data_IF_327872061997
#
_entry.id   IF_327872061997
#
_cell.length_a   1.000
_cell.length_b   1.000
_cell.length_c   1.000
_cell.angle_alpha   90.00
_cell.angle_beta   90.00
_cell.angle_gamma   90.00
#
_symmetry.space_group_name_H-M   'P 1'
#
loop_
_entity.id
_entity.type
_entity.pdbx_description
1 polymer ?
#
# COMPACT_ATOMS: atom_id res chain seq x y z
N UNK A 1 -18.90 -13.85 6.68
CA UNK A 1 -20.21 -13.07 5.73
C UNK A 1 -19.26 -12.74 4.18
N UNK A 2 -19.70 -13.35 3.42
CA UNK A 2 -18.95 -12.67 1.57
C UNK A 2 -19.11 -11.60 1.32
N UNK A 3 -18.12 -11.01 0.92
CA UNK A 3 -18.56 -9.45 0.99
C UNK A 3 -18.81 -8.98 -0.37
N UNK A 4 -19.28 -9.78 -1.68
CA UNK A 4 -20.26 -9.58 -2.24
C UNK A 4 -20.83 -10.69 -2.46
N UNK A 5 -21.96 -10.54 -3.27
CA UNK A 5 -22.62 -12.25 -3.86
C UNK A 5 -22.65 -12.17 -4.99
N UNK A 6 -23.45 -13.27 -5.29
CA UNK A 6 -23.75 -13.46 -7.41
C UNK A 6 -24.63 -13.04 -8.15
N UNK A 7 -25.52 -12.55 -7.53
CA UNK A 7 -26.26 -11.14 -7.73
C UNK A 7 -26.22 -9.99 -8.30
N UNK A 8 -25.18 -9.36 -7.40
CA UNK A 8 -24.36 -8.49 -7.54
C UNK A 8 -23.19 -8.51 -8.87
N UNK A 9 -22.89 -9.28 -9.14
CA UNK A 9 -21.81 -10.04 -9.53
C UNK A 9 -22.34 -9.93 -11.03
N UNK A 10 -23.54 -10.22 -11.12
CA UNK A 10 -24.79 -10.81 -12.37
C UNK A 10 -25.10 -9.36 -13.04
N UNK A 11 -25.41 -8.52 -12.03
CA UNK A 11 -26.02 -6.89 -12.62
C UNK A 11 -24.93 -6.59 -13.21
N UNK A 12 -23.58 -6.85 -12.19
CA UNK A 12 -22.58 -5.92 -12.67
C UNK A 12 -21.71 -6.39 -14.56
N UNK A 13 -22.42 -7.66 -14.98
CA UNK A 13 -21.90 -8.32 -15.77
C UNK A 13 -20.40 -8.91 -15.75
N UNK A 14 -19.84 -9.27 -14.51
CA UNK A 14 -18.97 -9.63 -14.09
C UNK A 14 -18.45 -11.32 -14.74
N UNK A 15 -19.77 -12.03 -15.23
CA UNK A 15 -20.19 -13.60 -15.78
C UNK A 15 -19.18 -13.41 -17.50
N UNK A 16 -19.68 -12.30 -17.91
CA UNK A 16 -19.11 -11.90 -19.65
C UNK A 16 -17.51 -11.80 -19.56
N UNK A 17 -17.20 -13.00 -20.44
CA UNK A 17 -15.74 -13.13 -20.60
C UNK A 17 -15.54 -12.66 -22.13
N UNK A 18 -14.22 -13.05 -22.53
CA UNK A 18 -14.03 -13.12 -23.91
C UNK A 18 -14.63 -13.62 -25.39
N UNK A 19 -14.21 -13.51 -26.35
CA UNK A 19 -14.54 -14.49 -27.68
C UNK A 19 -13.92 -15.29 -27.21
N UNK A 20 -14.16 -16.89 -27.62
CA UNK A 20 -13.86 -18.44 -27.64
C UNK A 20 -12.71 -18.29 -28.23
N UNK A 21 -12.38 -17.65 -29.42
CA UNK A 21 -10.95 -17.54 -30.44
C UNK A 21 -9.79 -16.90 -29.68
N UNK A 22 -10.35 -15.74 -28.66
CA UNK A 22 -8.91 -15.54 -27.60
C UNK A 22 -8.49 -16.27 -26.51
N UNK A 23 -9.20 -17.19 -25.84
CA UNK A 23 -9.29 -17.50 -24.34
C UNK A 23 -7.94 -18.40 -23.92
N UNK A 24 -7.86 -17.94 -23.17
CA UNK A 24 -6.45 -19.05 -22.73
C UNK A 24 -6.97 -20.40 -22.01
N UNK A 25 -6.55 -21.12 -22.22
CA UNK A 25 -6.88 -22.56 -21.97
C UNK A 25 -6.31 -22.76 -20.32
N UNK A 26 -5.28 -21.82 -19.87
CA UNK A 26 -5.19 -21.91 -18.51
C UNK A 26 -6.67 -21.24 -17.75
N UNK A 27 -7.46 -20.56 -18.25
CA UNK A 27 -8.80 -20.52 -17.91
C UNK A 27 -9.64 -21.22 -17.63
N UNK A 28 -10.08 -22.52 -18.38
CA UNK A 28 -10.79 -23.63 -17.74
C UNK A 28 -11.65 -23.77 -16.74
N UNK A 29 -10.60 -23.98 -15.78
CA UNK A 29 -11.35 -24.11 -14.43
C UNK A 29 -12.43 -23.00 -14.21
N UNK A 30 -12.70 -21.76 -15.21
CA UNK A 30 -12.76 -20.40 -14.51
C UNK A 30 -14.04 -20.47 -15.42
N UNK A 31 -14.43 -21.25 -16.47
CA UNK A 31 -15.58 -20.71 -17.17
C UNK A 31 -16.58 -21.92 -16.68
N UNK A 32 -17.79 -21.70 -16.47
CA UNK A 32 -18.93 -21.99 -16.48
C UNK A 32 -19.64 -23.02 -17.91
N UNK A 33 -19.47 -21.94 -19.41
CA UNK A 33 -20.28 -22.18 -20.08
C UNK A 33 -19.28 -21.35 -21.12
N UNK A 34 -20.54 -21.92 -22.35
CA UNK A 34 -20.33 -20.73 -23.80
C UNK A 34 -21.53 -20.49 -24.53
N UNK A 35 -21.65 -18.98 -24.81
CA UNK A 35 -22.80 -18.51 -25.31
C UNK A 35 -22.45 -17.70 -26.42
N UNK A 36 -23.00 -18.24 -27.50
CA UNK A 36 -23.03 -16.88 -28.54
C UNK A 36 -21.51 -16.62 -28.97
N UNK A 37 -20.67 -17.76 -28.77
CA UNK A 37 -19.02 -17.65 -29.00
C UNK A 37 -18.59 -17.03 -28.13
N UNK A 38 -19.12 -16.64 -27.03
CA UNK A 38 -18.46 -15.89 -25.46
C UNK A 38 -17.81 -16.66 -24.58
N UNK A 39 -17.24 -16.95 -23.74
CA UNK A 39 -16.96 -17.36 -22.44
C UNK A 39 -18.09 -16.56 -21.18
N UNK A 40 -18.89 -17.83 -20.90
CA UNK A 40 -19.27 -17.38 -19.40
C UNK A 40 -18.39 -17.93 -18.21
N UNK A 41 -17.89 -16.47 -17.36
CA UNK A 41 -17.59 -16.78 -16.10
C UNK A 41 -18.12 -17.16 -14.62
N UNK A 42 -17.46 -18.25 -14.49
CA UNK A 42 -18.16 -19.01 -13.09
C UNK A 42 -18.00 -17.98 -11.91
N UNK A 43 -19.18 -17.32 -11.82
CA UNK A 43 -19.73 -16.23 -10.87
C UNK A 43 -19.29 -17.16 -9.53
N UNK A 44 -19.53 -18.11 -8.87
CA UNK A 44 -19.14 -18.93 -7.30
C UNK A 44 -17.96 -18.66 -6.90
N UNK A 45 -16.99 -19.02 -8.01
CA UNK A 45 -15.33 -19.12 -8.01
C UNK A 45 -14.86 -17.54 -7.81
N UNK A 46 -15.68 -16.49 -8.78
CA UNK A 46 -15.66 -15.17 -8.42
C UNK A 46 -15.58 -14.46 -7.12
N UNK A 47 -16.82 -14.84 -6.79
CA UNK A 47 -17.16 -14.54 -5.06
C UNK A 47 -16.43 -15.05 -4.07
N UNK A 48 -15.93 -16.16 -4.37
CA UNK A 48 -14.51 -16.85 -3.38
C UNK A 48 -13.25 -16.43 -3.40
N UNK A 49 -12.93 -16.52 -4.63
CA UNK A 49 -11.81 -15.54 -5.06
C UNK A 49 -11.67 -13.90 -4.54
N UNK A 50 -12.73 -13.12 -4.88
CA UNK A 50 -12.88 -11.94 -4.42
C UNK A 50 -12.51 -12.13 -3.11
N UNK A 51 -13.26 -12.53 -2.40
CA UNK A 51 -13.50 -12.93 -0.39
C UNK A 51 -11.92 -13.25 0.12
N UNK A 52 -11.03 -14.05 -0.48
CA UNK A 52 -9.75 -14.03 -0.36
C UNK A 52 -8.61 -13.23 -0.79
N UNK A 53 -9.24 -12.55 -1.59
CA UNK A 53 -8.03 -11.08 -2.14
C UNK A 53 -8.20 -10.40 -1.51
N UNK A 54 -9.35 -9.88 -0.74
CA UNK A 54 -10.01 -8.71 0.34
C UNK A 54 -9.26 -8.83 1.28
N UNK A 55 -9.55 -10.15 2.18
CA UNK A 55 -9.13 -10.74 3.13
C UNK A 55 -7.43 -10.46 3.58
N UNK A 56 -7.01 -10.79 2.34
CA UNK A 56 -5.08 -10.88 1.90
C UNK A 56 -5.00 -9.78 2.12
N UNK A 57 -5.85 -8.65 0.96
CA UNK A 57 -5.14 -7.03 1.18
C UNK A 57 -5.50 -6.16 2.43
N UNK A 58 -6.48 -6.65 2.67
CA UNK A 58 -6.94 -6.14 4.81
C UNK A 58 -6.00 -6.44 5.25
N UNK A 59 -5.04 -7.44 5.34
CA UNK A 59 -4.03 -8.03 6.51
C UNK A 59 -2.56 -6.97 6.13
N UNK A 60 -2.22 -6.94 4.65
CA UNK A 60 -1.30 -6.00 4.03
C UNK A 60 -1.51 -4.68 4.69
N UNK A 61 -2.80 -4.59 4.26
CA UNK A 61 -3.24 -2.86 5.01
C UNK A 61 -3.09 -2.44 6.84
N UNK A 62 -3.91 -3.66 7.21
CA UNK A 62 -3.13 -3.71 8.72
C UNK A 62 -1.92 -3.58 9.40
N UNK A 63 -1.12 -3.96 8.46
CA UNK A 63 0.69 -4.21 8.35
C UNK A 63 1.42 -2.63 8.55
N UNK A 64 -0.17 -1.82 7.58
CA UNK A 64 0.33 -0.69 7.30
C UNK A 64 1.09 -0.18 6.26
N UNK A 65 1.51 -1.19 4.87
CA UNK A 65 2.35 -1.26 3.95
C UNK A 65 1.22 -0.50 2.91
N UNK A 66 2.09 -0.37 1.80
CA UNK A 66 1.18 0.66 0.66
C UNK A 66 0.78 -0.93 -0.74
N UNK A 67 0.06 -0.24 -0.80
CA UNK A 67 -0.47 -1.44 -1.79
C UNK A 67 -0.76 -0.39 -3.27
N UNK A 68 -0.19 -1.02 -4.35
CA UNK A 68 0.21 -0.43 -5.76
C UNK A 68 -0.90 -0.85 -6.16
N UNK A 69 -1.84 -0.14 -7.14
CA UNK A 69 -3.29 -0.20 -7.42
C UNK A 69 -2.59 0.00 -9.36
N UNK A 70 -2.97 -1.03 -10.35
CA UNK A 70 -1.92 -0.44 -11.54
C UNK A 70 -3.42 -0.88 -12.74
N UNK A 71 -3.90 0.01 -13.78
CA UNK A 71 -5.51 -0.12 -14.05
C UNK A 71 -4.93 1.06 -15.21
N UNK A 72 -4.31 0.72 -16.21
CA UNK A 72 -3.84 1.60 -17.53
C UNK A 72 -5.38 1.42 -18.45
N UNK A 73 -6.50 0.39 -18.16
CA UNK A 73 -7.44 0.56 -19.24
C UNK A 73 -8.40 1.48 -19.35
N UNK A 74 -8.85 1.92 -20.10
CA UNK A 74 -9.42 3.04 -20.40
C UNK A 74 -11.00 2.97 -19.50
N UNK A 75 -12.19 1.77 -19.57
CA UNK A 75 -13.10 1.07 -19.04
C UNK A 75 -12.54 1.84 -17.17
N UNK A 76 -11.43 1.30 -16.88
CA UNK A 76 -10.71 0.97 -15.42
C UNK A 76 -10.47 2.48 -14.84
N UNK A 77 -9.71 3.54 -15.89
CA UNK A 77 -8.85 4.43 -15.42
C UNK A 77 -9.31 5.44 -14.22
N UNK A 78 -10.38 5.86 -14.53
CA UNK A 78 -11.40 6.63 -13.84
C UNK A 78 -12.00 6.34 -12.49
N UNK A 79 -12.64 5.14 -12.67
CA UNK A 79 -13.01 4.62 -11.64
C UNK A 79 -11.63 3.53 -10.34
N UNK A 80 -10.61 3.24 -11.24
CA UNK A 80 -9.92 2.65 -9.89
C UNK A 80 -8.94 4.19 -9.47
N UNK A 81 -8.76 5.07 -10.29
CA UNK A 81 -8.29 6.35 -9.73
C UNK A 81 -9.06 7.13 -8.33
N UNK A 82 -10.72 7.12 -8.58
CA UNK A 82 -11.14 7.58 -7.44
C UNK A 82 -11.32 7.05 -6.60
N UNK A 83 -11.22 5.56 -6.45
CA UNK A 83 -11.51 5.16 -5.09
C UNK A 83 -10.60 4.46 -5.13
N UNK A 84 -9.01 4.59 -4.93
CA UNK A 84 -8.05 4.05 -4.57
C UNK A 84 -7.24 5.66 -3.91
N UNK A 85 -7.29 7.04 -4.67
CA UNK A 85 -7.38 8.10 -3.87
C UNK A 85 -8.49 8.39 -2.87
N UNK A 86 -9.40 8.01 -2.62
CA UNK A 86 -10.20 8.37 -1.48
C UNK A 86 -9.57 7.13 -0.39
N UNK A 87 -8.78 6.26 -0.26
CA UNK A 87 -8.13 5.76 0.93
C UNK A 87 -6.96 5.87 0.99
N UNK A 88 -6.04 7.00 0.13
CA UNK A 88 -4.80 7.69 0.30
C UNK A 88 -3.71 6.21 -0.20
N UNK A 89 -4.07 5.54 -1.17
CA UNK A 89 -3.15 4.12 -1.86
C UNK A 89 -2.25 4.80 -2.86
N UNK A 90 -1.61 4.72 -3.35
CA UNK A 90 -0.55 4.92 -4.74
C UNK A 90 -0.88 3.93 -5.36
N UNK A 91 -1.37 4.44 -7.04
CA UNK A 91 -2.32 4.10 -8.26
C UNK A 91 -1.10 4.50 -9.34
N UNK A 92 -1.33 3.95 -10.81
CA UNK A 92 -1.22 4.33 -11.71
C UNK A 92 -2.37 3.63 -13.06
N UNK A 93 -2.42 4.55 -13.30
CA UNK A 93 -3.80 5.22 -14.58
C UNK A 93 -3.19 4.80 -16.10
N UNK A 94 -2.15 6.20 -16.29
CA UNK A 94 -1.92 6.27 -17.75
C UNK A 94 -1.34 5.35 -18.38
N UNK A 95 0.19 4.85 -17.92
CA UNK A 95 0.89 4.25 -18.66
C UNK A 95 2.23 3.72 -17.59
N UNK A 96 2.22 2.70 -17.06
CA UNK A 96 3.27 1.69 -16.61
C UNK A 96 4.71 2.00 -17.59
N UNK A 97 5.29 2.66 -16.38
CA UNK A 97 7.26 2.68 -16.96
C UNK A 97 7.73 1.85 -17.19
N UNK A 98 8.05 0.82 -18.15
CA UNK A 98 9.10 -0.23 -17.83
C UNK A 98 10.27 -0.02 -16.79
N UNK A 99 10.49 -0.87 -15.80
CA UNK A 99 11.64 -0.77 -14.50
C UNK A 99 10.46 0.42 -13.01
N UNK A 100 9.14 0.15 -13.49
CA UNK A 100 9.06 1.17 -12.32
C UNK A 100 9.56 0.11 -10.86
N UNK A 101 9.21 -0.52 -10.70
CA UNK A 101 9.45 -1.89 -9.47
C UNK A 101 10.91 -1.87 -9.47
N UNK A 102 11.34 -2.95 -10.76
CA UNK A 102 12.93 -3.33 -10.70
C UNK A 102 13.96 -2.06 -10.72
N UNK A 103 13.46 -1.09 -11.54
CA UNK A 103 14.63 0.47 -11.57
C UNK A 103 14.04 1.56 -10.30
N UNK A 104 13.40 1.19 -9.40
CA UNK A 104 12.87 2.06 -8.61
C UNK A 104 13.31 3.28 -8.35
N UNK A 105 14.88 3.25 -7.87
CA UNK A 105 15.43 4.29 -7.64
C UNK A 105 15.75 5.13 -8.82
N UNK A 106 15.12 5.10 -10.07
CA UNK A 106 15.51 5.87 -11.52
C UNK A 106 14.07 6.72 -11.21
N UNK A 107 12.86 5.88 -11.04
CA UNK A 107 11.75 6.24 -10.70
C UNK A 107 11.37 7.22 -9.75
N UNK A 108 12.05 7.59 -8.65
CA UNK A 108 11.85 8.43 -7.32
C UNK A 108 13.04 9.33 -7.63
N UNK A 109 14.18 9.06 -8.69
CA UNK A 109 14.90 10.78 -9.10
C UNK A 109 14.05 11.20 -10.12
N UNK A 110 12.84 11.05 -10.90
CA UNK A 110 12.11 11.66 -11.45
C UNK A 110 11.09 12.08 -10.89
N UNK A 111 10.76 11.53 -9.48
CA UNK A 111 9.55 12.28 -8.40
C UNK A 111 10.67 13.28 -8.16
N UNK A 112 11.43 13.31 -7.67
CA UNK A 112 12.46 14.31 -7.19
C UNK A 112 12.50 15.51 -8.40
N UNK A 113 12.73 15.06 -9.03
CA UNK A 113 12.89 16.10 -10.31
C UNK A 113 11.66 17.17 -10.32
N UNK A 114 10.32 16.38 -10.56
CA UNK A 114 9.17 17.56 -10.72
C UNK A 114 8.93 18.18 -9.11
N UNK A 115 9.68 17.47 -8.38
CA UNK A 115 9.18 18.10 -7.05
C UNK A 115 10.58 19.44 -6.78
N UNK A 116 11.55 19.37 -7.69
CA UNK A 116 12.62 20.32 -7.81
C UNK A 116 12.08 21.31 -8.93
N UNK A 117 11.25 21.00 -9.76
CA UNK A 117 11.19 22.36 -10.70
C UNK A 117 9.67 22.70 -10.02
N UNK A 118 8.87 22.12 -9.24
CA UNK A 118 8.16 22.89 -7.98
C UNK A 118 8.49 24.27 -7.39
N UNK A 119 9.74 23.77 -6.86
CA UNK A 119 10.34 24.71 -6.08
C UNK A 119 10.85 26.07 -6.68
N UNK A 120 11.55 25.33 -7.55
CA UNK A 120 12.17 26.79 -9.09
C UNK A 120 10.87 27.30 -9.52
N UNK A 121 9.55 27.14 -9.48
CA UNK A 121 8.49 27.90 -9.66
C UNK A 121 8.02 28.93 -8.54
N UNK A 122 8.26 28.37 -7.59
CA UNK A 122 7.82 29.39 -5.87
C UNK A 122 9.34 30.61 -6.08
N UNK A 123 10.56 29.51 -6.05
CA UNK A 123 11.27 30.52 -5.54
C UNK A 123 11.41 31.78 -6.32
N UNK A 124 10.85 31.95 -7.61
CA UNK A 124 11.21 33.13 -8.64
C UNK A 124 12.62 32.73 -9.36
N UNK A 125 12.59 31.63 -9.82
CA UNK A 125 14.16 31.03 -10.22
C UNK A 125 14.03 31.27 -11.96
N UNK A 126 12.53 30.85 -11.89
CA UNK A 126 11.91 31.18 -13.30
C UNK A 126 12.07 32.01 -14.40
N UNK A 127 12.07 33.45 -13.13
CA UNK A 127 12.29 34.70 -13.72
C UNK A 127 13.28 35.15 -14.76
N UNK A 128 14.30 34.41 -14.73
CA UNK A 128 15.46 34.48 -15.06
C UNK A 128 15.90 34.04 -16.34
N UNK A 129 14.47 32.61 -16.96
CA UNK A 129 14.69 31.48 -18.18
C UNK A 129 13.86 31.95 -18.68
N UNK A 130 14.79 31.85 -20.07
CA UNK A 130 14.11 32.38 -21.41
C UNK A 130 12.26 31.71 -21.44
N UNK A 131 11.87 32.05 -22.36
CA UNK A 131 10.06 31.93 -22.41
C UNK A 131 9.70 30.30 -23.04
N UNK A 132 10.74 29.79 -23.96
CA UNK A 132 10.81 29.11 -25.05
C UNK A 132 11.27 27.61 -23.47
N UNK A 133 12.24 28.21 -22.85
CA UNK A 133 12.83 26.73 -21.60
C UNK A 133 11.99 26.54 -20.63
N UNK A 134 11.17 27.87 -20.09
CA UNK A 134 10.08 27.60 -19.35
C UNK A 134 8.78 26.82 -19.79
N UNK A 135 8.58 27.01 -21.17
CA UNK A 135 7.61 25.82 -21.55
C UNK A 135 7.92 24.55 -21.46
N UNK A 136 8.96 24.37 -22.04
CA UNK A 136 10.00 23.11 -21.95
C UNK A 136 9.92 22.60 -21.05
N UNK A 137 10.17 23.20 -19.48
CA UNK A 137 10.29 22.58 -18.56
C UNK A 137 9.02 22.65 -17.84
N UNK A 138 7.93 23.15 -17.82
CA UNK A 138 5.99 23.28 -18.01
C UNK A 138 5.81 22.20 -18.51
N UNK A 139 5.83 21.83 -20.12
CA UNK A 139 5.19 20.17 -20.54
C UNK A 139 6.10 19.14 -19.88
N UNK A 140 7.65 19.10 -19.69
CA UNK A 140 8.38 18.49 -18.61
C UNK A 140 7.41 17.85 -17.58
N UNK A 141 7.52 18.68 -16.57
CA UNK A 141 5.99 18.87 -14.97
C UNK A 141 5.39 18.25 -15.58
N UNK A 142 4.55 18.70 -16.17
CA UNK A 142 3.25 17.80 -16.71
C UNK A 142 2.87 16.68 -17.16
N UNK A 143 3.70 16.27 -17.84
CA UNK A 143 4.02 14.69 -18.25
C UNK A 143 4.49 13.57 -17.11
N UNK A 144 5.74 13.92 -16.52
CA UNK A 144 5.66 13.31 -15.26
C UNK A 144 4.76 13.31 -13.81
N UNK A 145 4.16 14.76 -13.99
CA UNK A 145 2.63 14.72 -13.09
C UNK A 145 1.87 13.85 -13.79
N UNK A 146 1.30 13.77 -14.84
CA UNK A 146 0.58 12.80 -15.41
C UNK A 146 0.56 11.14 -15.20
N UNK A 147 2.24 10.64 -15.25
CA UNK A 147 2.38 9.61 -15.53
C UNK A 147 3.15 9.23 -13.69
N UNK A 148 3.55 9.75 -13.01
CA UNK A 148 4.04 9.43 -11.31
C UNK A 148 3.05 10.24 -10.34
N UNK A 149 2.15 11.28 -10.94
CA UNK A 149 1.62 11.85 -9.54
C UNK A 149 0.97 11.33 -8.48
N UNK A 150 0.48 10.53 -8.70
CA UNK A 150 -0.49 9.19 -8.03
C UNK A 150 0.72 8.68 -7.24
N UNK A 151 2.14 8.62 -7.31
CA UNK A 151 2.77 7.68 -6.54
C UNK A 151 3.78 8.57 -6.12
N UNK A 152 4.39 9.73 -6.03
CA UNK A 152 4.75 10.88 -5.36
C UNK A 152 4.78 10.41 -3.96
N UNK A 153 3.96 10.31 -3.27
CA UNK A 153 4.21 9.58 -1.55
C UNK A 153 4.70 8.44 -1.19
N UNK A 154 5.18 7.59 -2.83
CA UNK A 154 5.77 5.69 -2.48
C UNK A 154 6.92 6.06 -2.63
N UNK A 155 7.60 6.01 -0.78
CA UNK A 155 9.32 6.08 -0.75
C UNK A 155 9.30 5.00 -0.34
N UNK A 156 9.01 3.53 -0.88
CA UNK A 156 9.51 2.00 -0.76
C UNK A 156 8.61 1.63 -1.46
N UNK A 157 8.97 -0.23 -1.88
CA UNK A 157 8.61 -0.49 -3.03
C UNK A 157 7.35 -1.07 -2.07
N UNK A 158 5.81 -0.85 -3.19
CA UNK A 158 4.72 -2.11 -2.43
C UNK A 158 5.01 -2.50 -2.31
N UNK A 159 3.99 -3.34 -0.84
CA UNK A 159 3.92 -4.70 -0.55
C UNK A 159 3.13 -5.94 -1.25
N UNK A 160 2.30 -4.97 -2.15
CA UNK A 160 1.50 -6.11 -3.14
C UNK A 160 0.88 -4.95 -4.21
N UNK A 161 0.56 -5.18 -5.95
CA UNK A 161 -0.33 -5.11 -6.51
C UNK A 161 -1.24 -5.74 -6.40
N UNK A 162 -2.51 -4.32 -6.95
CA UNK A 162 -3.51 -4.68 -7.86
C UNK A 162 -3.62 -4.66 -8.87
N UNK A 163 -3.93 -5.15 -9.75
CA UNK A 163 -3.95 -5.28 -11.59
C UNK A 163 -5.10 -5.54 -12.04
N UNK A 164 -5.72 -4.71 -13.24
CA UNK A 164 -6.88 -4.75 -13.83
C UNK A 164 -6.44 -4.89 -15.33
N UNK A 165 -6.75 -6.18 -15.82
CA UNK A 165 -5.99 -6.68 -16.61
C UNK A 165 -4.42 -7.46 -17.33
N UNK A 166 -4.49 -8.61 -16.89
CA UNK A 166 -2.85 -8.97 -16.62
C UNK A 166 -2.59 -9.12 -18.35
N UNK A 167 -3.30 -9.15 -18.80
CA UNK A 167 -2.69 -8.97 -20.43
C UNK A 167 -1.91 -7.85 -20.83
N UNK A 168 -2.62 -6.97 -20.60
CA UNK A 168 -2.09 -5.64 -21.14
C UNK A 168 -0.78 -5.06 -19.91
N UNK A 169 -1.10 -5.18 -18.96
CA UNK A 169 -0.36 -4.87 -17.60
C UNK A 169 1.15 -6.12 -17.53
N UNK A 170 1.29 -6.79 -18.58
CA UNK A 170 2.12 -7.63 -18.31
C UNK A 170 3.57 -7.41 -17.90
N UNK A 171 4.03 -5.81 -18.13
CA UNK A 171 5.31 -5.95 -17.81
C UNK A 171 5.57 -5.50 -15.94
N UNK A 172 4.38 -5.19 -15.60
CA UNK A 172 4.30 -4.59 -13.87
C UNK A 172 4.37 -6.11 -13.32
N UNK A 173 3.03 -6.86 -14.18
CA UNK A 173 3.39 -9.00 -13.53
C UNK A 173 4.47 -9.26 -13.70
N UNK A 174 5.44 -8.77 -15.05
CA UNK A 174 6.81 -9.61 -14.99
C UNK A 174 7.92 -9.12 -13.51
N UNK A 175 7.77 -7.11 -13.17
CA UNK A 175 8.33 -7.16 -12.44
C UNK A 175 8.12 -7.35 -10.77
N UNK A 176 6.97 -7.18 -10.89
CA UNK A 176 6.59 -7.75 -9.59
C UNK A 176 7.06 -9.33 -9.09
N UNK A 177 6.89 -9.96 -10.05
CA UNK A 177 6.97 -11.52 -10.08
C UNK A 177 9.08 -11.71 -9.55
N UNK A 178 9.76 -10.95 -10.51
CA UNK A 178 10.65 -10.92 -10.17
C UNK A 178 11.15 -10.19 -8.84
N UNK A 179 10.66 -9.12 -8.16
CA UNK A 179 10.85 -9.01 -6.98
C UNK A 179 9.99 -9.80 -5.84
N UNK A 180 8.98 -10.97 -6.09
CA UNK A 180 8.46 -11.68 -5.15
C UNK A 180 7.44 -10.91 -4.61
N UNK A 181 7.11 -9.86 -4.91
CA UNK A 181 6.39 -8.82 -4.67
C UNK A 181 4.24 -10.07 -4.93
N UNK A 182 3.67 -9.73 -3.91
CA UNK A 182 2.33 -10.55 -4.34
C UNK A 182 1.54 -9.67 -5.18
N UNK A 183 0.84 -10.75 -6.37
CA UNK A 183 0.27 -9.67 -7.09
C UNK A 183 -1.06 -10.39 -7.04
N UNK A 184 -2.09 -9.22 -7.06
CA UNK A 184 -4.04 -9.35 -7.24
C UNK A 184 -4.43 -8.93 -8.51
N UNK A 185 -4.87 -9.48 -9.23
CA UNK A 185 -5.50 -9.17 -10.57
C UNK A 185 -6.84 -9.19 -10.98
N UNK A 186 -7.59 -8.89 -11.14
CA UNK A 186 -9.04 -9.21 -12.54
C UNK A 186 -8.62 -9.93 -13.77
N UNK A 187 -8.72 -10.97 -13.78
CA UNK A 187 -8.31 -12.05 -14.39
C UNK A 187 -10.04 -12.35 -15.70
N UNK A 188 -9.33 -12.07 -16.78
CA UNK A 188 -10.65 -12.41 -17.95
C UNK A 188 -9.92 -13.90 -18.55
N UNK A 189 -10.76 -14.29 -19.58
CA UNK A 189 -10.60 -15.40 -20.07
C UNK A 189 -9.64 -15.53 -21.05
N UNK A 190 -9.38 -14.32 -21.39
CA UNK A 190 -8.02 -14.39 -22.49
C UNK A 190 -6.91 -14.12 -21.77
N UNK A 191 -6.32 -14.36 -20.53
CA UNK A 191 -5.47 -14.22 -19.81
C UNK A 191 -5.25 -15.50 -18.70
N UNK A 192 -3.54 -15.65 -18.24
CA UNK A 192 -3.13 -16.85 -17.83
C UNK A 192 -3.94 -16.19 -16.01
N UNK A 193 -4.46 -17.15 -15.50
CA UNK A 193 -4.46 -16.91 -14.07
C UNK A 193 -3.55 -17.41 -13.23
N UNK A 194 -2.50 -18.11 -14.20
CA UNK A 194 -1.28 -18.55 -12.99
C UNK A 194 0.43 -17.88 -13.28
N UNK A 195 -0.10 -16.17 -13.85
CA UNK A 195 0.87 -15.47 -13.91
C UNK A 195 0.44 -14.79 -12.94
N UNK A 196 -0.07 -14.56 -11.97
CA UNK A 196 -0.54 -13.98 -10.37
C UNK A 196 -0.59 -14.92 -9.21
N UNK A 197 -0.72 -14.17 -8.20
CA UNK A 197 -0.42 -15.31 -7.30
C UNK A 197 -2.69 -15.42 -6.64
N UNK A 198 -2.82 -13.98 -6.74
CA UNK A 198 -4.29 -14.05 -6.35
C UNK A 198 -5.47 -13.67 -7.78
N UNK A 199 -5.34 -14.55 -8.59
CA UNK A 199 -6.16 -14.20 -10.17
C UNK A 199 -7.87 -14.33 -9.34
N UNK A 200 -8.50 -13.19 -9.46
CA UNK A 200 -10.56 -12.48 -9.59
C UNK A 200 -10.49 -12.60 -11.06
N UNK A 201 -11.44 -14.18 -10.93
CA UNK A 201 -12.05 -14.28 -12.97
C UNK A 201 -13.38 -13.22 -12.79
N UNK A 202 -12.59 -12.68 -13.44
CA UNK A 202 -14.58 -11.29 -14.18
C UNK A 202 -14.20 -10.78 -15.04
N UNK A 203 -15.01 -9.93 -15.58
CA UNK A 203 -14.92 -9.28 -16.91
C UNK A 203 -14.10 -7.95 -16.46
N UNK A 204 -13.43 -7.48 -17.43
CA UNK A 204 -11.84 -6.54 -17.31
C UNK A 204 -12.67 -5.64 -18.16
N UNK A 205 -13.36 -5.54 -18.98
CA UNK A 205 -14.28 -4.60 -20.06
C UNK A 205 -15.55 -3.61 -19.50
N UNK A 206 -16.10 -4.15 -18.47
CA UNK A 206 -17.27 -3.76 -17.93
C UNK A 206 -16.99 -3.07 -16.52
N UNK A 207 -16.84 -1.54 -16.68
CA UNK A 207 -16.58 -0.44 -16.35
C UNK A 207 -17.49 -1.18 -14.14
N UNK A 208 -18.95 -1.42 -14.51
CA UNK A 208 -19.52 -1.74 -14.07
C UNK A 208 -19.05 -3.01 -12.71
N UNK A 209 -18.86 -4.26 -13.31
CA UNK A 209 -17.86 -5.12 -12.90
C UNK A 209 -16.54 -4.36 -12.18
N UNK A 210 -15.48 -3.90 -12.95
CA UNK A 210 -14.38 -3.35 -12.45
C UNK A 210 -14.69 -2.27 -11.07
N UNK A 211 -15.73 -1.36 -11.19
CA UNK A 211 -16.32 -0.30 -10.30
C UNK A 211 -16.70 -1.49 -8.64
N UNK A 212 -17.34 -3.00 -9.02
CA UNK A 212 -17.56 -3.56 -7.90
C UNK A 212 -16.77 -4.08 -6.87
N UNK A 213 -16.07 -4.82 -7.88
CA UNK A 213 -14.84 -5.31 -7.39
C UNK A 213 -13.63 -4.65 -6.79
N UNK A 214 -13.32 -3.53 -7.34
CA UNK A 214 -12.63 -2.50 -7.06
C UNK A 214 -13.18 -1.77 -5.60
N UNK A 215 -14.49 -1.62 -5.63
CA UNK A 215 -15.07 -1.11 -4.36
C UNK A 215 -14.94 -2.13 -3.16
N UNK A 216 -15.21 -3.75 -3.28
CA UNK A 216 -15.05 -4.58 -2.21
C UNK A 216 -13.50 -4.52 -1.95
N UNK A 217 -12.57 -4.62 -2.60
CA UNK A 217 -11.16 -4.51 -2.38
C UNK A 217 -10.89 -3.27 -1.63
N UNK A 218 -11.01 -1.69 -2.17
CA UNK A 218 -10.88 -0.69 -1.33
C UNK A 218 -11.04 -0.50 0.11
N UNK A 219 -12.97 -1.05 0.51
CA UNK A 219 -13.09 -1.24 1.46
C UNK A 219 -12.90 -2.21 2.49
N UNK A 220 -12.17 -3.57 1.66
CA UNK A 220 -11.29 -3.99 2.83
C UNK A 220 -10.18 -3.51 3.51
N UNK A 221 -9.69 -2.76 2.05
CA UNK A 221 -7.90 -1.78 2.55
C UNK A 221 -8.61 -1.17 3.83
N UNK A 222 -9.57 -0.43 3.65
CA UNK A 222 -10.10 0.78 4.29
C UNK A 222 -10.24 0.23 6.20
N UNK A 223 -10.97 -1.04 6.00
CA UNK A 223 -11.26 -1.80 7.02
C UNK A 223 -9.89 -1.99 7.78
N UNK A 224 -8.79 -2.43 6.82
CA UNK A 224 -7.65 -3.11 7.62
C UNK A 224 -6.87 -1.67 7.90
N UNK A 225 -6.98 -0.20 7.21
CA UNK A 225 -6.38 0.43 8.12
C UNK A 225 -6.87 1.40 9.29
N UNK A 226 -8.29 1.12 9.32
CA UNK A 226 -9.53 1.58 10.49
C UNK A 226 -8.84 0.40 12.06
N UNK A 227 -8.16 -0.57 11.60
CA UNK A 227 -7.95 -1.70 12.77
C UNK A 227 -6.22 -1.20 13.24
N UNK A 228 -5.44 -0.85 12.32
CA UNK A 228 -4.49 -0.78 12.66
C UNK A 228 -4.35 0.93 12.99
N UNK A 229 -5.29 1.78 12.85
CA UNK A 229 -5.08 3.02 13.99
C UNK A 229 -5.78 2.72 15.38
N UNK A 230 -6.41 1.59 15.75
CA UNK A 230 -6.99 1.38 16.86
C UNK A 230 -6.11 0.77 17.34
N UNK A 231 -5.58 -0.18 16.71
CA UNK A 231 -4.10 -1.50 17.32
C UNK A 231 -3.06 0.05 17.80
N UNK A 232 -2.85 0.78 17.14
CA UNK A 232 -1.83 2.20 17.35
C UNK A 232 -1.94 2.77 18.51
N UNK A 233 -2.99 3.24 18.54
CA UNK A 233 -3.98 4.25 19.88
C UNK A 233 -3.81 2.61 21.22
N UNK A 234 -4.07 1.73 21.15
CA UNK A 234 -4.38 1.39 22.57
C UNK A 234 -2.41 0.81 22.69
N UNK A 235 -1.66 0.51 21.76
CA UNK A 235 -0.41 0.59 22.17
C UNK A 235 0.36 1.74 22.45
N UNK A 236 -0.22 3.17 22.15
CA UNK A 236 0.20 4.25 22.84
C UNK A 236 -0.11 3.88 24.13
N UNK A 237 -1.76 4.08 24.47
CA UNK A 237 -1.62 3.91 26.17
C UNK A 237 -0.91 3.50 26.56
N UNK A 238 -1.27 1.98 26.13
CA UNK A 238 -0.38 0.80 26.93
C UNK A 238 1.30 1.46 27.36
N UNK A 239 1.86 1.69 26.50
CA UNK A 239 3.40 2.86 26.81
C UNK A 239 3.36 3.79 27.74
N UNK A 240 1.98 5.26 27.45
CA UNK A 240 2.13 5.86 28.19
C UNK A 240 2.07 5.27 29.95
N UNK A 241 0.47 3.99 30.10
CA UNK A 241 0.59 4.20 31.41
C UNK A 241 1.76 3.22 32.01
N UNK A 242 2.84 2.44 30.90
CA UNK A 242 3.75 1.38 31.34
C UNK A 242 5.26 2.74 31.59
N UNK A 243 5.25 4.05 31.13
CA UNK A 243 5.96 4.97 31.62
C UNK A 243 5.59 5.66 32.88
N UNK A 244 4.52 6.43 33.09
CA UNK A 244 4.02 6.51 34.52
C UNK A 244 3.80 5.36 35.79
N UNK A 245 3.76 4.16 35.79
CA UNK A 245 4.30 3.52 36.10
C UNK A 245 5.39 3.00 36.86
N UNK A 246 6.80 3.21 36.11
CA UNK A 246 7.90 3.14 36.15
C UNK A 246 8.42 4.78 36.87
N UNK A 247 7.90 5.94 36.59
CA UNK A 247 7.89 6.66 36.78
C UNK A 247 7.69 6.49 38.83
N UNK A 248 6.62 6.49 38.49
CA UNK A 248 6.15 6.50 39.84
C UNK A 248 6.70 5.29 40.91
N UNK A 249 7.29 3.99 40.55
CA UNK A 249 8.06 3.41 41.41
C UNK A 249 9.67 4.06 41.27
N UNK A 250 9.88 4.63 40.25
CA UNK A 250 11.40 5.19 40.69
C UNK A 250 11.26 6.48 41.69
N UNK A 251 9.84 7.15 41.75
CA UNK A 251 10.17 8.12 42.64
C UNK A 251 9.62 7.86 44.03
N UNK A 252 9.09 6.57 44.17
CA UNK A 252 8.87 5.80 45.44
C UNK A 252 10.29 5.22 45.52
N UNK A 253 11.00 5.07 45.20
CA UNK A 253 12.26 4.17 45.47
C UNK A 253 13.49 5.35 45.66
N UNK A 254 13.10 6.60 45.04
CA UNK A 254 14.22 8.02 45.68
C UNK A 254 13.51 8.36 46.65
N UNK A 255 12.32 8.27 46.96
CA UNK A 255 11.95 8.68 48.59
C UNK A 255 12.27 8.26 49.69
N UNK A 256 12.46 6.46 49.43
CA UNK A 256 12.98 5.52 50.38
C UNK A 256 14.11 5.31 50.61
N UNK A 257 15.11 5.94 49.75
CA UNK A 257 16.62 6.33 49.98
C UNK A 257 16.62 7.37 50.44
N UNK A 258 15.78 8.69 50.95
CA UNK A 258 16.25 9.52 51.81
C UNK A 258 15.62 9.67 52.94
N UNK A 259 14.79 8.47 53.45
CA UNK A 259 14.40 8.04 54.51
C UNK A 259 15.50 7.57 55.25
N UNK A 260 16.09 6.80 54.63
CA UNK A 260 17.24 5.48 55.32
C UNK A 260 18.69 6.96 55.94
N UNK A 261 18.21 7.70 55.23
CA UNK A 261 19.89 8.29 55.33
C UNK A 261 19.77 9.54 56.79
N UNK A 262 18.64 9.92 57.22
CA UNK A 262 18.21 10.72 58.36
C UNK A 262 18.02 10.21 59.58
N UNK A 263 18.33 8.93 59.57
CA UNK A 263 18.52 8.22 61.44
C UNK A 263 19.50 7.62 62.09
N UNK A 264 21.09 7.84 61.16
CA UNK A 264 22.20 7.96 61.64
C UNK A 264 23.26 8.77 62.46
N UNK A 265 22.41 9.63 62.47
CA UNK A 265 23.61 10.61 63.35
C UNK A 265 23.12 11.33 64.95
N UNK A 266 23.42 10.09 65.41
CA UNK A 266 23.43 10.26 67.12
C UNK A 266 24.18 9.19 67.95
N UNK A 267 25.05 9.09 68.24
CA UNK A 267 25.67 8.99 69.76
C UNK A 267 27.31 8.88 69.49
N UNK A 268 27.95 9.30 70.11
CA UNK A 268 29.18 8.55 70.66
C UNK A 268 30.81 9.20 70.04
N UNK A 269 31.13 10.19 71.33
CA UNK A 269 32.45 10.74 71.18
C UNK A 269 33.54 10.08 71.66
N UNK A 270 34.93 10.61 71.40
CA UNK A 270 35.76 10.37 72.30
C UNK A 270 36.94 9.05 71.77
N UNK A 271 37.72 9.79 71.63
CA UNK A 271 39.01 8.92 71.27
C UNK A 271 40.79 9.71 70.11
N UNK A 272 41.33 10.14 71.33
CA UNK A 272 42.80 11.15 70.79
C UNK A 272 43.56 9.69 70.99
N UNK A 273 44.33 10.08 69.47
CA UNK A 273 45.74 10.22 69.13
C UNK A 273 46.64 9.37 68.39
N UNK A 274 47.82 9.29 67.72
CA UNK A 274 48.14 10.05 66.24
C UNK A 274 49.21 9.60 65.95
N UNK A 275 49.83 9.43 64.70
CA UNK A 275 51.33 8.63 64.64
C UNK A 275 50.95 7.35 63.62
N UNK A 276 52.24 7.32 62.44
CA UNK A 276 53.23 7.62 61.94
C UNK A 276 53.16 7.47 60.54
N UNK A 277 54.04 8.42 60.00
CA UNK A 277 54.18 8.54 58.70
C UNK A 277 55.20 6.60 58.40
N UNK A 278 55.41 6.64 56.79
CA UNK A 278 56.60 6.26 56.32
C UNK A 278 56.96 6.08 54.53
N UNK A 279 57.30 6.49 54.14
CA UNK A 279 57.26 6.40 52.77
C UNK A 279 58.00 5.20 52.43
N UNK A 280 57.17 4.39 50.89
CA UNK A 280 58.09 4.59 49.59
C UNK A 280 57.13 4.49 48.55
#
# INVERSE_FOLDING_TARGET
>A
MSRTNFNDLLEAGSHFGHLKRKWNPAMAPYIFTEKNGIHIIDLNKTVVKVDEAADALKQIAKSGKKILFVATKKQAKDIVADKVKAIGMPYVTERWPGGMLTNFATIRKAVKKMATIDKMSTDGTFDNISKKEKLQISRERAKLETNLGSIVELSRLPAALFIVDISKEHIAVAEAKRLNIPTFAIVDTNSDPNAVDFAIPANDDASTSIALITGVITKAIEEGLAERKVDKETQAEEKEGTKTSRDEAEQLSAGAKVKSSNDGEAKGGAGKKPRRKINS
#
